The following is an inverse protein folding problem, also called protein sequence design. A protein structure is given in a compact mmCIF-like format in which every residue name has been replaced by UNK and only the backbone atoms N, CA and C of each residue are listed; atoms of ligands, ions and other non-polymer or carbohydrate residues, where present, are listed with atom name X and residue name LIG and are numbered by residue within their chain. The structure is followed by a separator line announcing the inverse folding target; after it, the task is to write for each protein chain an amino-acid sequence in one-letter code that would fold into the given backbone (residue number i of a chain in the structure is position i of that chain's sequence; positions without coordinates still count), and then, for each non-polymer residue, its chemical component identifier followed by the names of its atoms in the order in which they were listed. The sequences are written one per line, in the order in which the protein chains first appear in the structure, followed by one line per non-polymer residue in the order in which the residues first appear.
data_IF_808578275339
#
_entry.id   IF_808578275339
#
_cell.length_a   1.000
_cell.length_b   1.000
_cell.length_c   1.000
_cell.angle_alpha   90.00
_cell.angle_beta   90.00
_cell.angle_gamma   90.00
#
_symmetry.space_group_name_H-M   'P 1'
#
loop_
_entity.id
_entity.type
_entity.pdbx_description
1 polymer ?
#
# COMPACT_ATOMS: atom_id res chain seq x y z
N UNK A 1 26.55 -12.71 53.13
CA UNK A 1 26.58 -11.29 52.00
C UNK A 1 26.93 -11.39 50.67
N UNK A 2 26.97 -12.61 50.50
CA UNK A 2 27.69 -12.71 48.97
C UNK A 2 26.62 -12.54 48.04
N UNK A 3 25.34 -13.38 48.47
CA UNK A 3 24.31 -13.73 47.93
C UNK A 3 23.32 -12.72 47.75
N UNK A 4 23.22 -11.11 48.32
CA UNK A 4 22.34 -10.21 48.37
C UNK A 4 23.24 -9.54 46.91
N UNK A 5 24.21 -9.48 46.76
CA UNK A 5 25.11 -8.83 45.01
C UNK A 5 24.81 -9.99 44.04
N UNK A 6 24.08 -11.03 43.98
CA UNK A 6 24.02 -11.97 42.84
C UNK A 6 22.59 -11.79 42.39
N UNK A 7 21.23 -11.26 43.37
CA UNK A 7 19.87 -11.23 42.89
C UNK A 7 19.76 -10.13 41.74
N UNK A 8 20.31 -8.77 41.82
CA UNK A 8 20.72 -7.54 40.85
C UNK A 8 21.37 -8.25 39.39
N UNK A 9 22.16 -8.63 39.81
CA UNK A 9 23.13 -9.19 38.85
C UNK A 9 22.43 -10.36 38.16
N UNK A 10 21.33 -11.43 38.43
CA UNK A 10 20.59 -12.12 37.98
C UNK A 10 19.15 -11.27 37.44
N UNK A 11 19.12 -10.34 37.56
CA UNK A 11 18.11 -9.78 36.90
C UNK A 11 18.22 -9.08 35.75
N UNK A 12 19.28 -8.68 35.96
CA UNK A 12 20.04 -7.12 34.51
C UNK A 12 20.66 -8.55 34.13
N UNK A 13 20.39 -10.14 33.91
CA UNK A 13 21.14 -10.87 32.97
C UNK A 13 20.02 -11.23 32.59
N UNK A 14 18.47 -11.54 33.30
CA UNK A 14 17.41 -11.70 32.47
C UNK A 14 16.65 -10.67 31.97
N UNK A 15 16.60 -9.63 31.66
CA UNK A 15 16.16 -8.47 31.32
C UNK A 15 17.50 -8.29 30.05
N UNK A 16 18.70 -8.24 30.19
CA UNK A 16 19.15 -7.73 28.55
C UNK A 16 19.01 -8.94 27.78
N UNK A 17 18.89 -10.51 28.53
CA UNK A 17 18.40 -11.79 27.47
C UNK A 17 16.82 -11.32 26.93
N UNK A 18 15.93 -10.83 27.60
CA UNK A 18 14.54 -10.72 27.09
C UNK A 18 13.89 -9.32 26.51
N UNK A 19 15.08 -8.42 26.21
CA UNK A 19 15.12 -7.17 25.38
C UNK A 19 14.73 -7.03 24.21
N UNK A 20 15.29 -8.39 23.13
CA UNK A 20 15.15 -8.44 22.20
C UNK A 20 14.01 -9.10 21.68
N UNK A 21 13.56 -9.67 22.71
CA UNK A 21 11.70 -10.21 22.45
C UNK A 21 11.15 -8.97 22.29
N UNK A 22 11.35 -7.89 23.48
CA UNK A 22 10.45 -6.88 23.11
C UNK A 22 11.02 -5.91 22.13
N UNK A 23 12.01 -5.81 21.07
CA UNK A 23 12.16 -5.31 20.18
C UNK A 23 11.40 -5.51 18.66
N UNK A 24 10.25 -4.98 19.07
CA UNK A 24 9.06 -5.55 17.62
C UNK A 24 10.03 -4.52 16.44
N UNK A 25 10.65 -5.26 15.55
CA UNK A 25 11.31 -4.09 14.67
C UNK A 25 10.09 -4.06 13.66
N UNK A 26 9.26 -2.75 13.26
CA UNK A 26 8.19 -2.34 12.73
C UNK A 26 8.56 -2.06 10.92
N UNK A 27 8.54 -3.51 10.43
CA UNK A 27 8.17 -3.19 8.93
C UNK A 27 7.38 -2.28 8.74
N UNK A 28 8.08 -1.16 7.53
CA UNK A 28 7.34 -0.18 6.97
C UNK A 28 6.81 -0.49 5.65
N UNK A 29 6.43 -1.56 5.24
CA UNK A 29 6.03 -1.76 4.11
C UNK A 29 5.26 -0.66 3.24
N UNK A 30 4.79 0.54 3.65
CA UNK A 30 4.49 1.24 2.87
C UNK A 30 5.19 2.65 2.53
N UNK A 31 6.36 2.31 2.93
CA UNK A 31 7.74 3.39 3.05
C UNK A 31 8.25 2.40 2.02
N UNK A 32 8.58 1.03 2.06
CA UNK A 32 9.36 0.14 1.12
C UNK A 32 9.01 0.46 -0.18
N UNK A 33 7.54 0.42 -0.44
CA UNK A 33 6.73 0.15 -1.67
C UNK A 33 6.76 1.92 -2.19
N UNK A 34 6.91 2.78 -1.81
CA UNK A 34 7.28 3.89 -2.21
C UNK A 34 8.63 4.60 -2.36
N UNK A 35 9.92 3.43 -1.82
CA UNK A 35 11.16 3.72 -2.18
C UNK A 35 11.40 2.63 -3.20
N UNK A 36 10.61 1.81 -3.45
CA UNK A 36 10.57 0.67 -5.16
C UNK A 36 11.45 1.78 -5.98
N UNK A 37 11.82 1.24 -6.80
CA UNK A 37 13.03 1.50 -7.74
C UNK A 37 12.10 2.11 -8.87
N UNK A 38 10.94 0.95 -9.35
CA UNK A 38 9.72 1.63 -10.42
C UNK A 38 8.58 1.26 -9.99
N UNK A 39 7.83 1.95 -8.63
CA UNK A 39 6.59 1.52 -8.54
C UNK A 39 5.45 1.77 -9.72
N UNK A 40 4.41 1.08 -9.26
CA UNK A 40 3.44 0.99 -10.11
C UNK A 40 2.82 2.77 -10.07
N UNK A 41 2.93 3.02 -11.31
CA UNK A 41 2.55 4.72 -11.88
C UNK A 41 0.39 4.52 -10.92
N UNK A 42 0.35 5.88 -10.68
CA UNK A 42 -1.01 6.00 -10.58
C UNK A 42 -1.54 6.38 -11.35
N UNK A 43 -2.98 5.74 -11.89
CA UNK A 43 -3.98 6.22 -13.10
C UNK A 43 -4.67 7.69 -12.98
N UNK A 44 -4.08 8.66 -13.95
CA UNK A 44 -4.46 9.85 -13.75
C UNK A 44 -5.32 10.22 -14.66
N UNK A 45 -6.25 9.48 -14.78
CA UNK A 45 -7.66 9.65 -15.67
C UNK A 45 -8.76 9.17 -14.84
N UNK A 46 -9.88 9.03 -15.22
CA UNK A 46 -11.05 8.68 -14.68
C UNK A 46 -11.31 7.00 -15.25
N UNK A 47 -11.77 5.93 -14.51
CA UNK A 47 -11.93 4.37 -14.67
C UNK A 47 -13.12 4.27 -13.95
N UNK A 48 -14.18 3.62 -15.20
CA UNK A 48 -15.35 3.15 -14.79
C UNK A 48 -15.20 1.87 -13.63
N UNK A 49 -15.79 1.56 -12.42
CA UNK A 49 -15.75 0.50 -11.54
C UNK A 49 -15.87 -0.67 -12.20
N UNK A 50 -16.65 -0.84 -13.47
CA UNK A 50 -17.05 -2.01 -14.62
C UNK A 50 -15.63 -2.15 -15.53
N UNK A 51 -14.87 -1.40 -15.44
CA UNK A 51 -13.80 -1.46 -16.31
C UNK A 51 -12.71 -2.57 -16.06
N UNK A 52 -12.52 -3.75 -16.96
CA UNK A 52 -11.64 -4.65 -16.90
C UNK A 52 -10.06 -4.31 -18.03
N UNK A 53 -9.44 -5.26 -17.77
CA UNK A 53 -8.31 -5.38 -18.91
C UNK A 53 -8.17 -4.66 -20.26
N UNK A 54 -9.25 -5.25 -20.87
CA UNK A 54 -9.47 -4.92 -22.08
C UNK A 54 -10.29 -3.92 -22.26
N UNK A 55 -10.82 -2.77 -21.07
CA UNK A 55 -10.72 -1.38 -21.46
C UNK A 55 -9.75 -0.75 -21.33
N UNK A 56 -8.91 -1.48 -20.63
CA UNK A 56 -7.40 -0.45 -20.20
C UNK A 56 -6.46 -0.69 -21.66
N UNK A 57 -6.40 -2.04 -22.32
CA UNK A 57 -5.82 -2.29 -23.01
C UNK A 57 -6.33 -1.45 -24.68
N UNK A 58 -7.33 -0.85 -24.50
CA UNK A 58 -7.94 -0.10 -25.75
C UNK A 58 -6.65 1.09 -25.93
N UNK A 59 -6.40 1.86 -25.09
CA UNK A 59 -5.27 2.70 -25.23
C UNK A 59 -4.25 2.37 -24.63
N UNK A 60 -4.10 1.44 -23.90
CA UNK A 60 -2.58 0.98 -22.77
C UNK A 60 -1.71 0.06 -23.87
N UNK A 61 -2.36 -0.94 -24.56
CA UNK A 61 -1.92 -1.58 -25.32
C UNK A 61 -0.48 -1.30 -26.64
N UNK A 62 -1.24 -0.10 -27.05
CA UNK A 62 -0.05 0.33 -28.29
C UNK A 62 0.06 2.21 -28.37
N UNK A 63 -0.20 2.12 -27.27
CA UNK A 63 -0.12 3.92 -26.85
C UNK A 63 -1.34 4.94 -27.53
N UNK A 64 -2.74 4.24 -27.88
CA UNK A 64 -3.82 5.26 -28.48
C UNK A 64 -3.10 6.48 -27.82
N UNK A 65 -3.49 7.79 -27.98
CA UNK A 65 -3.72 9.17 -27.58
C UNK A 65 -2.64 9.36 -26.69
N UNK A 66 -1.58 8.78 -26.88
CA UNK A 66 -0.19 8.80 -26.12
C UNK A 66 -0.36 8.39 -24.58
N UNK A 67 -1.16 7.00 -24.60
CA UNK A 67 -1.25 6.58 -23.49
C UNK A 67 0.50 6.05 -23.13
N UNK A 68 0.97 5.83 -22.18
CA UNK A 68 2.21 4.85 -22.30
C UNK A 68 1.79 3.13 -22.87
N UNK A 69 2.75 2.91 -23.57
CA UNK A 69 2.34 1.41 -23.45
C UNK A 69 2.82 0.33 -22.10
N UNK A 70 1.62 -0.38 -22.45
CA UNK A 70 2.13 -0.75 -21.11
C UNK A 70 3.05 -2.74 -21.28
N UNK A 71 3.85 -2.27 -20.29
CA UNK A 71 5.30 -3.44 -20.70
C UNK A 71 4.43 -5.06 -19.93
N UNK A 72 3.51 -5.43 -19.82
CA UNK A 72 2.64 -6.43 -19.79
C UNK A 72 1.23 -6.43 -19.80
N UNK A 73 0.95 -6.51 -21.11
CA UNK A 73 -0.49 -6.58 -21.79
C UNK A 73 -1.19 -7.68 -21.31
N UNK A 74 -0.99 -8.94 -21.32
CA UNK A 74 -1.58 -9.92 -20.60
C UNK A 74 -1.53 -10.04 -18.63
N UNK A 75 -1.23 -9.13 -18.30
CA UNK A 75 -1.84 -8.50 -16.59
C UNK A 75 -3.02 -7.88 -16.68
N UNK A 76 -4.00 -8.38 -16.77
CA UNK A 76 -5.71 -8.48 -17.39
C UNK A 76 -5.93 -7.49 -16.02
N UNK A 77 -5.62 -7.92 -14.99
CA UNK A 77 -5.95 -6.99 -13.59
C UNK A 77 -5.16 -6.15 -13.28
N UNK A 78 -5.39 -4.71 -13.91
CA UNK A 78 -4.81 -3.23 -13.94
C UNK A 78 -4.96 -2.96 -12.47
N UNK A 79 -6.01 -2.83 -11.85
CA UNK A 79 -6.20 -2.17 -10.44
C UNK A 79 -5.63 -3.08 -9.37
N UNK A 80 -4.97 -4.28 -9.56
CA UNK A 80 -4.33 -4.84 -8.35
C UNK A 80 -3.04 -4.04 -7.82
N UNK A 81 -1.94 -3.42 -8.88
CA UNK A 81 -0.84 -2.81 -8.48
C UNK A 81 -1.36 -1.05 -8.88
N UNK A 82 -2.21 -0.54 -9.77
CA UNK A 82 -2.12 0.68 -10.60
C UNK A 82 -3.91 0.97 -9.52
N UNK A 83 -2.97 2.23 -9.02
CA UNK A 83 -4.45 2.97 -8.02
C UNK A 83 -4.50 3.83 -8.53
N UNK A 84 -5.86 4.30 -8.52
CA UNK A 84 -6.92 5.48 -9.24
C UNK A 84 -6.37 6.86 -8.09
N UNK A 85 -5.65 7.87 -8.96
CA UNK A 85 -5.46 9.28 -8.60
C UNK A 85 -6.72 9.59 -7.40
N UNK A 86 -6.80 10.13 -6.63
CA UNK A 86 -8.52 11.29 -5.72
C UNK A 86 -8.67 12.04 -6.57
N UNK A 87 -8.15 11.91 -8.11
CA UNK A 87 -8.87 13.29 -8.51
C UNK A 87 -10.61 12.95 -8.55
N UNK A 88 -11.17 13.59 -7.50
CA UNK A 88 -12.36 13.27 -7.69
C UNK A 88 -13.36 12.56 -7.38
N UNK A 89 -13.39 12.00 -6.25
CA UNK A 89 -14.34 11.22 -5.37
C UNK A 89 -15.59 12.66 -4.63
N UNK A 90 -15.72 13.18 -5.95
CA UNK A 90 -16.83 14.20 -5.46
C UNK A 90 -17.97 13.59 -6.55
N UNK A 91 -18.39 12.92 -6.04
CA UNK A 91 -19.56 12.73 -6.74
C UNK A 91 -20.85 12.74 -5.68
N UNK A 92 -21.67 13.38 -5.49
CA UNK A 92 -23.04 12.67 -5.38
C UNK A 92 -23.28 12.69 -3.44
N UNK A 93 -23.89 13.92 -3.04
CA UNK A 93 -24.72 14.32 -1.51
C UNK A 93 -26.15 13.93 -2.39
N UNK A 94 -26.18 12.53 -1.73
CA UNK A 94 -27.42 11.54 -1.57
C UNK A 94 -28.02 12.82 -0.40
N UNK A 95 -28.21 13.98 -0.60
CA UNK A 95 -29.76 14.15 -0.01
C UNK A 95 -30.50 13.32 0.60
N UNK A 96 -30.23 12.60 1.37
CA UNK A 96 -31.00 12.01 2.66
C UNK A 96 -32.62 12.88 2.63
N UNK A 97 -33.61 12.71 1.70
CA UNK A 97 -34.71 12.88 1.78
C UNK A 97 -35.63 12.33 2.83
N UNK A 98 -35.65 13.21 4.33
CA UNK A 98 -36.17 13.02 5.52
C UNK A 98 -37.66 13.32 4.87
N UNK A 99 -38.49 12.63 4.70
CA UNK A 99 -39.81 13.04 4.65
C UNK A 99 -40.47 13.52 5.72
N UNK A 100 -40.90 14.37 5.77
CA UNK A 100 -41.90 15.30 6.31
C UNK A 100 -43.23 14.16 6.65
#
# INVERSE_FOLDING_TARGET
MKALLRIPALVACVVALALPALAQERENYEADARSAEDPPPVIPHFVADSANGTACLACHETGVKGAPVTPHPTRLNCTQCHVRSEMNAKTSGTKAKTRQ
#
